data_IF_568418613046
#
_entry.id   IF_568418613046
#
_cell.length_a   1.000
_cell.length_b   1.000
_cell.length_c   1.000
_cell.angle_alpha   90.00
_cell.angle_beta   90.00
_cell.angle_gamma   90.00
#
_symmetry.space_group_name_H-M   'P 1'
#
loop_
_entity.id
_entity.type
_entity.pdbx_description
1 polymer ?
#
# COMPACT_ATOMS: atom_id res chain seq x y z
N UNK A 1 11.73 4.91 1.53
CA UNK A 1 10.89 4.75 1.12
C UNK A 1 10.59 3.93 -0.08
N UNK A 2 11.65 4.08 -1.42
CA UNK A 2 11.56 3.14 -2.47
C UNK A 2 12.74 1.80 -2.41
N UNK A 3 13.66 2.12 -1.55
CA UNK A 3 14.53 0.62 -1.04
C UNK A 3 13.88 -0.31 -0.15
N UNK A 4 12.86 0.90 0.54
CA UNK A 4 12.06 -0.54 1.28
C UNK A 4 11.22 -0.96 1.09
N UNK A 5 10.96 -0.31 0.32
CA UNK A 5 9.24 -1.11 -0.94
C UNK A 5 9.99 -2.12 -1.82
N UNK A 6 11.08 -1.64 -2.15
CA UNK A 6 12.24 -3.06 -2.78
C UNK A 6 12.74 -4.32 -2.21
N UNK A 7 12.64 -3.48 -0.66
CA UNK A 7 13.09 -4.99 0.29
C UNK A 7 11.72 -6.02 0.29
N UNK A 8 10.90 -5.20 0.80
CA UNK A 8 9.51 -5.71 0.84
C UNK A 8 9.03 -6.42 -0.03
N UNK A 9 9.10 -6.25 -1.38
CA UNK A 9 8.70 -7.15 -2.75
C UNK A 9 9.73 -8.43 -3.34
N UNK A 10 10.63 -8.04 -2.40
CA UNK A 10 11.85 -9.62 -2.42
C UNK A 10 11.36 -10.70 -1.55
N UNK A 11 9.88 -9.94 -0.34
CA UNK A 11 9.61 -11.16 0.34
C UNK A 11 8.26 -11.51 -0.29
N UNK A 12 7.77 -10.96 -1.30
CA UNK A 12 6.57 -11.19 -2.15
C UNK A 12 6.19 -12.65 -2.89
N UNK A 13 4.69 -12.97 -2.57
CA UNK A 13 4.30 -14.28 -3.54
C UNK A 13 3.27 -13.78 -3.97
N UNK A 14 2.71 -14.69 -5.00
CA UNK A 14 1.68 -14.68 -5.07
C UNK A 14 0.42 -14.99 -3.94
N UNK A 15 -1.10 -14.35 -4.15
CA UNK A 15 -1.70 -14.55 -2.78
C UNK A 15 -1.45 -13.26 -1.92
N UNK A 16 -0.68 -12.27 -2.00
CA UNK A 16 -0.21 -11.41 -1.06
C UNK A 16 -1.09 -9.95 -0.94
N UNK A 17 -1.71 -9.57 0.03
CA UNK A 17 -2.52 -8.57 -0.16
C UNK A 17 -1.12 -7.14 1.10
N UNK A 18 -1.51 -6.41 0.30
CA UNK A 18 -1.02 -5.13 1.19
C UNK A 18 -0.80 -4.04 1.35
N UNK A 19 -1.71 -3.30 2.09
CA UNK A 19 -2.33 -2.49 2.95
C UNK A 19 -1.62 -1.28 3.15
N UNK A 20 -1.40 -0.47 2.39
CA UNK A 20 -0.64 1.10 3.19
C UNK A 20 -1.58 2.19 3.74
N UNK A 21 -1.28 2.96 4.86
CA UNK A 21 -1.89 4.00 5.64
C UNK A 21 -0.66 5.01 5.84
N UNK A 22 -1.65 6.20 6.34
CA UNK A 22 -0.83 7.37 6.61
C UNK A 22 -1.05 8.54 5.87
N UNK A 23 -1.13 9.66 6.25
CA UNK A 23 -1.38 10.92 5.84
C UNK A 23 -1.15 11.24 4.49
N UNK A 24 -1.67 12.29 4.18
CA UNK A 24 -1.33 12.52 2.50
C UNK A 24 0.47 13.02 2.43
N UNK A 25 0.81 12.66 1.31
CA UNK A 25 2.37 13.02 1.48
C UNK A 25 3.34 12.58 2.27
N UNK A 26 2.43 11.47 3.14
CA UNK A 26 3.74 10.03 3.80
C UNK A 26 4.48 9.44 2.94
N UNK A 27 4.00 9.24 1.48
CA UNK A 27 5.32 8.84 1.10
C UNK A 27 4.55 6.89 0.43
N UNK A 28 3.02 6.91 0.42
CA UNK A 28 2.75 5.60 0.18
C UNK A 28 2.95 5.15 -1.42
N UNK A 29 2.50 5.82 -2.39
CA UNK A 29 2.73 5.46 -3.51
C UNK A 29 4.53 5.55 -3.99
N UNK A 30 5.37 6.50 -3.18
CA UNK A 30 6.85 6.16 -3.14
C UNK A 30 7.51 5.29 -2.51
N UNK A 31 6.25 4.31 -2.06
CA UNK A 31 6.64 2.74 -1.21
C UNK A 31 6.24 2.00 -2.26
N UNK A 32 5.13 2.24 -3.25
CA UNK A 32 4.50 1.30 -4.11
C UNK A 32 5.64 1.46 -5.35
N UNK A 33 6.18 2.30 -5.65
CA UNK A 33 6.96 2.53 -6.88
C UNK A 33 8.33 1.41 -6.38
N UNK A 34 8.39 1.68 -5.08
CA UNK A 34 9.57 0.95 -4.63
C UNK A 34 9.18 -0.89 -4.88
N UNK A 35 8.16 -1.18 -4.28
CA UNK A 35 7.46 -2.80 -4.86
C UNK A 35 7.51 -3.13 -5.82
N UNK A 36 7.04 -1.91 -7.08
CA UNK A 36 7.14 -2.48 -8.52
C UNK A 36 8.62 -2.07 -9.06
N UNK A 37 9.29 -1.74 -8.41
CA UNK A 37 10.77 -1.99 -8.84
C UNK A 37 11.53 -3.07 -8.49
N UNK A 38 10.92 -3.59 -7.68
CA UNK A 38 11.30 -5.00 -6.93
C UNK A 38 10.81 -6.09 -7.75
N UNK A 39 9.48 -5.69 -7.78
CA UNK A 39 9.36 -6.76 -8.55
C UNK A 39 9.50 -6.71 -10.26
N UNK A 40 10.43 -5.76 -10.63
CA UNK A 40 10.64 -5.64 -12.07
C UNK A 40 10.17 -5.37 -12.86
N UNK A 41 8.70 -4.55 -12.62
CA UNK A 41 7.82 -3.69 -13.24
C UNK A 41 8.55 -2.56 -14.01
N UNK A 42 8.97 -2.26 -15.35
CA UNK A 42 9.28 -1.13 -16.25
C UNK A 42 8.40 0.05 -16.59
N UNK A 43 7.04 -0.71 -16.03
CA UNK A 43 6.41 0.63 -16.43
C UNK A 43 5.91 1.55 -15.20
N UNK A 44 5.40 3.08 -15.44
CA UNK A 44 5.70 4.03 -14.69
C UNK A 44 4.44 3.36 -13.25
N UNK A 45 4.89 3.60 -11.97
CA UNK A 45 4.29 3.22 -10.73
C UNK A 45 3.57 4.54 -10.15
N UNK A 46 2.43 4.96 -10.68
CA UNK A 46 1.91 6.21 -10.50
C UNK A 46 0.73 5.81 -9.51
N UNK A 47 0.01 7.10 -8.29
CA UNK A 47 -1.23 6.92 -8.23
C UNK A 47 -2.06 6.99 -9.01
N UNK A 48 -2.83 6.00 -9.20
CA UNK A 48 -4.01 5.88 -10.58
C UNK A 48 -4.93 7.05 -9.52
N UNK A 49 -5.16 8.10 -10.34
CA UNK A 49 -5.44 9.33 -9.93
C UNK A 49 -6.61 9.89 -10.84
N UNK A 50 -7.22 8.61 -11.91
CA UNK A 50 -8.25 8.82 -12.63
C UNK A 50 -8.83 7.14 -12.56
N UNK A 51 -8.51 6.02 -12.38
CA UNK A 51 -8.58 4.44 -12.15
C UNK A 51 -8.46 4.31 -10.95
N UNK A 52 -9.15 3.39 -10.45
CA UNK A 52 -9.21 3.35 -9.15
C UNK A 52 -8.26 1.99 -8.73
N UNK A 53 -8.16 1.76 -10.01
CA UNK A 53 -7.05 0.49 -9.58
C UNK A 53 -6.12 0.57 -11.48
N UNK A 54 -4.89 -0.16 -11.05
CA UNK A 54 -3.98 -0.23 -12.12
C UNK A 54 -3.56 -1.86 -11.84
N UNK A 55 -3.13 -2.62 -13.01
CA UNK A 55 -2.85 -3.56 -13.28
C UNK A 55 -1.65 -3.64 -14.02
N UNK A 56 -0.30 -4.37 -13.67
CA UNK A 56 1.19 -4.16 -13.75
C UNK A 56 1.72 -5.49 -14.04
N UNK A 57 2.75 -6.14 -14.74
CA UNK A 57 3.32 -7.19 -14.61
C UNK A 57 4.79 -7.11 -14.50
N UNK A 58 5.38 -8.02 -13.62
CA UNK A 58 6.55 -7.89 -13.08
C UNK A 58 7.20 -9.52 -13.21
N UNK A 59 7.82 -9.88 -12.61
CA UNK A 59 7.99 -11.18 -11.80
C UNK A 59 8.75 -11.13 -10.33
N UNK A 60 8.33 -12.24 -9.98
CA UNK A 60 8.94 -12.45 -8.02
C UNK A 60 10.42 -12.35 -7.85
N UNK A 61 10.60 -12.86 -6.81
CA UNK A 61 12.48 -13.04 -6.85
C UNK A 61 12.81 -14.22 -7.06
N UNK A 62 11.69 -15.60 -7.66
CA UNK A 62 12.02 -16.44 -7.94
C UNK A 62 12.07 -16.74 -9.45
N UNK A 63 12.12 -15.43 -10.01
CA UNK A 63 11.84 -15.41 -11.43
C UNK A 63 10.26 -15.65 -12.30
N UNK A 64 9.05 -16.39 -11.25
CA UNK A 64 8.12 -16.46 -11.15
C UNK A 64 7.33 -15.24 -11.77
N UNK A 65 6.03 -15.41 -12.77
CA UNK A 65 5.19 -14.13 -12.81
C UNK A 65 4.72 -13.44 -11.87
N UNK A 66 4.66 -12.41 -11.64
CA UNK A 66 4.07 -11.09 -11.02
C UNK A 66 3.07 -10.55 -11.62
N UNK A 67 1.74 -10.79 -11.10
CA UNK A 67 0.73 -9.82 -11.25
C UNK A 67 0.19 -8.67 -10.42
N UNK A 68 0.57 -7.19 -10.60
CA UNK A 68 0.43 -6.64 -9.30
C UNK A 68 -0.96 -6.04 -9.36
N UNK A 69 -1.93 -5.54 -8.60
CA UNK A 69 -3.14 -4.94 -8.89
C UNK A 69 -2.74 -3.63 -8.07
N UNK A 70 -2.34 -2.18 -8.49
CA UNK A 70 -2.30 -1.27 -7.21
C UNK A 70 -3.57 -0.18 -7.73
N UNK A 71 -4.53 -0.53 -6.15
CA UNK A 71 -5.63 -0.15 -5.68
C UNK A 71 -5.17 1.90 -5.12
N UNK A 72 -5.74 2.56 -5.27
CA UNK A 72 -5.82 3.85 -4.71
C UNK A 72 -7.05 4.04 -4.09
N UNK A 73 -7.90 3.94 -3.04
CA UNK A 73 -9.11 4.50 -2.53
C UNK A 73 -9.39 5.48 -2.03
N UNK A 74 -8.33 6.47 -1.93
CA UNK A 74 -8.38 8.09 -1.49
C UNK A 74 -9.50 8.36 -1.96
N UNK A 75 -9.99 7.91 -3.07
CA UNK A 75 -10.86 8.87 -4.12
C UNK A 75 -12.18 8.59 -3.83
N UNK A 76 -12.80 7.16 -3.02
CA UNK A 76 -13.57 6.18 -2.91
C UNK A 76 -14.34 7.12 -1.56
N UNK A 77 -13.80 7.57 -0.51
CA UNK A 77 -13.67 8.55 0.62
C UNK A 77 -13.65 9.80 0.87
N UNK A 78 -13.66 10.56 -0.39
CA UNK A 78 -13.41 11.86 -0.40
C UNK A 78 -14.78 13.07 -0.66
N UNK A 79 -14.57 14.14 -0.12
CA UNK A 79 -15.61 15.07 -0.63
C UNK A 79 -15.73 15.76 -2.40
N UNK A 80 -14.90 14.72 -2.91
CA UNK A 80 -14.70 14.74 -4.38
C UNK A 80 -16.04 14.13 -5.33
N UNK A 81 -16.90 13.05 -4.31
CA UNK A 81 -18.24 12.61 -4.94
C UNK A 81 -19.36 12.93 -3.76
N UNK A 82 -20.15 13.41 -4.36
CA UNK A 82 -21.62 13.69 -3.79
C UNK A 82 -21.87 13.60 -2.46
N UNK A 83 -21.57 14.33 -1.57
CA UNK A 83 -22.36 14.14 -0.16
C UNK A 83 -23.28 13.48 0.30
N UNK A 84 -23.44 12.43 1.13
CA UNK A 84 -24.30 11.76 1.57
C UNK A 84 -24.36 9.95 1.79
N UNK A 85 -23.67 9.52 0.95
CA UNK A 85 -23.52 7.89 1.05
C UNK A 85 -22.23 7.71 1.93
N UNK A 86 -22.63 6.52 2.98
CA UNK A 86 -21.40 5.66 3.18
C UNK A 86 -20.11 5.27 2.77
N UNK A 87 -19.08 6.11 3.19
CA UNK A 87 -17.61 5.92 2.01
C UNK A 87 -17.20 4.32 2.07
N UNK A 88 -17.54 3.39 2.63
CA UNK A 88 -17.68 2.20 2.84
C UNK A 88 -18.31 1.64 1.88
N UNK A 89 -19.41 1.34 1.64
CA UNK A 89 -20.80 0.73 0.52
C UNK A 89 -20.07 1.25 -0.48
N UNK A 90 -19.76 2.65 -1.12
CA UNK A 90 -19.07 3.08 -2.39
C UNK A 90 -18.05 2.35 -2.81
N UNK A 91 -16.85 2.54 -1.73
CA UNK A 91 -15.87 1.60 -2.53
C UNK A 91 -15.86 -0.01 -2.43
N UNK A 92 -16.66 -0.63 -1.52
CA UNK A 92 -17.65 -1.71 -1.72
C UNK A 92 -18.10 -2.05 -3.09
N UNK A 93 -18.89 -1.66 -3.31
CA UNK A 93 -19.43 -1.04 -5.12
C UNK A 93 -18.57 -0.98 -5.93
N UNK A 94 -17.77 0.12 -6.21
CA UNK A 94 -16.51 -0.20 -6.98
C UNK A 94 -15.89 -1.41 -6.92
N UNK A 95 -15.25 -1.75 -5.95
CA UNK A 95 -14.58 -2.70 -5.44
C UNK A 95 -15.17 -4.24 -6.69
N UNK A 96 -15.96 -4.30 -6.58
CA UNK A 96 -17.63 -5.63 -6.57
C UNK A 96 -17.45 -5.13 -8.56
N UNK A 97 -17.43 -3.73 -8.93
CA UNK A 97 -17.87 -3.44 -10.43
C UNK A 97 -16.64 -3.86 -10.78
N UNK A 98 -15.25 -3.35 -10.32
CA UNK A 98 -14.12 -3.96 -10.71
C UNK A 98 -13.70 -5.44 -10.63
N UNK A 99 -14.52 -6.32 -9.86
CA UNK A 99 -14.25 -7.96 -8.99
C UNK A 99 -12.87 -8.35 -8.57
N UNK A 100 -12.65 -7.10 -7.69
CA UNK A 100 -11.62 -6.74 -6.87
C UNK A 100 -12.09 -7.09 -5.38
N UNK A 101 -13.14 -7.07 -4.95
CA UNK A 101 -14.03 -7.84 -3.69
C UNK A 101 -13.46 -9.53 -3.36
N UNK A 102 -13.27 -10.15 -4.70
CA UNK A 102 -13.59 -11.62 -4.86
C UNK A 102 -11.88 -12.45 -4.63
N UNK A 103 -10.20 -11.02 -5.65
CA UNK A 103 -9.84 -11.17 -5.77
C UNK A 103 -8.95 -10.86 -4.54
N UNK A 104 -9.60 -9.96 -3.38
CA UNK A 104 -9.14 -9.64 -2.12
C UNK A 104 -9.25 -10.46 -0.81
N UNK A 105 -10.51 -11.62 -1.22
CA UNK A 105 -10.67 -12.20 -0.56
C UNK A 105 -9.56 -13.63 -0.67
N UNK A 106 -9.56 -14.25 -2.05
CA UNK A 106 -8.68 -15.44 -1.95
C UNK A 106 -7.90 -14.83 -3.46
N UNK A 107 -7.07 -13.74 -3.45
CA UNK A 107 -5.89 -13.65 -4.73
C UNK A 107 -5.39 -14.71 -5.36
N UNK A 108 -5.31 -14.42 -6.49
CA UNK A 108 -4.43 -15.49 -6.96
C UNK A 108 -3.53 -15.65 -7.27
N UNK A 109 -2.80 -17.39 -7.34
CA UNK A 109 -1.42 -17.27 -6.74
C UNK A 109 -0.49 -16.92 -7.71
N UNK A 110 -0.86 -15.47 -8.63
CA UNK A 110 0.78 -15.43 -9.10
C UNK A 110 0.33 -13.40 -9.05
N UNK A 111 -0.68 -13.23 -8.35
CA UNK A 111 -1.88 -11.79 -7.88
C UNK A 111 -0.83 -11.12 -6.20
N UNK A 112 -0.16 -10.21 -6.21
CA UNK A 112 -0.01 -9.33 -5.53
C UNK A 112 -1.08 -7.63 -5.25
N UNK A 113 -1.83 -7.80 -4.43
CA UNK A 113 -3.29 -6.54 -4.50
C UNK A 113 -2.04 -5.45 -3.59
N UNK A 114 -1.74 -4.37 -3.71
CA UNK A 114 -1.22 -3.56 -3.34
C UNK A 114 -2.06 -2.41 -3.37
N UNK A 115 -2.92 -1.73 -1.58
CA UNK A 115 -3.89 -1.16 -2.14
C UNK A 115 -3.69 0.11 -0.96
N UNK A 116 -3.69 1.37 -1.14
CA UNK A 116 -3.48 2.75 -0.75
C UNK A 116 -4.66 3.08 0.06
N UNK A 117 -4.69 3.37 0.89
CA UNK A 117 -5.82 3.97 2.22
C UNK A 117 -6.77 2.98 2.28
N UNK A 118 -6.46 1.56 2.22
CA UNK A 118 -7.06 0.32 2.84
C UNK A 118 -7.35 0.35 4.20
N UNK A 119 -6.78 1.12 5.05
CA UNK A 119 -7.09 0.70 6.64
C UNK A 119 -8.69 0.88 7.19
N UNK A 120 -9.51 1.57 6.18
CA UNK A 120 -11.04 1.58 6.72
C UNK A 120 -11.85 0.21 5.97
N UNK A 121 -11.04 -0.29 4.92
CA UNK A 121 -11.36 -1.75 4.33
C UNK A 121 -10.71 -2.92 4.82
N UNK A 122 -9.85 -2.77 5.32
CA UNK A 122 -8.80 -3.55 5.46
C UNK A 122 -9.09 -5.22 6.40
N UNK A 123 -9.89 -4.64 7.37
CA UNK A 123 -10.38 -6.03 8.52
C UNK A 123 -11.45 -6.94 7.84
N UNK A 124 -12.19 -6.64 6.43
CA UNK A 124 -13.73 -7.06 6.32
C UNK A 124 -13.14 -7.72 4.70
N UNK A 125 -12.36 -7.48 4.42
CA UNK A 125 -12.17 -8.46 2.64
C UNK A 125 -10.91 -8.85 2.65
N UNK A 126 -9.69 -9.06 3.42
CA UNK A 126 -8.36 -8.68 3.08
C UNK A 126 -8.09 -9.94 4.73
N UNK A 127 -8.52 -10.74 4.67
CA UNK A 127 -7.89 -11.81 5.92
C UNK A 127 -6.81 -11.90 6.47
N UNK A 128 -5.80 -12.37 5.12
CA UNK A 128 -4.09 -12.35 5.45
C UNK A 128 -3.87 -11.31 4.41
N UNK A 129 -3.02 -10.24 5.27
CA UNK A 129 -2.37 -9.14 4.76
C UNK A 129 -1.22 -8.89 5.40
N UNK A 130 -0.55 -7.75 4.81
CA UNK A 130 0.37 -7.20 5.34
C UNK A 130 0.04 -5.14 5.23
N UNK A 131 -0.33 -5.14 6.96
CA UNK A 131 -0.75 -3.66 6.81
C UNK A 131 0.95 -3.22 6.81
N UNK A 132 0.76 -1.63 6.15
CA UNK A 132 1.79 -1.03 6.23
C UNK A 132 1.80 0.73 6.32
N UNK A 133 1.93 1.02 7.72
CA UNK A 133 1.73 2.03 8.27
C UNK A 133 2.89 2.98 7.97
N UNK A 134 2.81 3.94 7.30
CA UNK A 134 3.79 5.19 7.54
C UNK A 134 3.33 6.45 7.97
N UNK A 135 4.35 6.57 8.91
CA UNK A 135 4.32 7.69 9.69
C UNK A 135 5.38 8.78 9.23
N UNK A 136 4.89 10.27 9.50
CA UNK A 136 5.64 11.91 9.38
C UNK A 136 5.60 12.20 10.62
N UNK A 137 6.73 11.86 11.39
CA UNK A 137 6.80 12.82 12.20
C UNK A 137 7.07 14.18 11.87
N UNK A 138 6.38 14.84 12.64
CA UNK A 138 6.63 16.30 12.70
C UNK A 138 7.58 16.91 14.11
N UNK A 139 8.37 17.52 13.19
CA UNK A 139 9.11 18.02 13.73
C UNK A 139 9.41 18.93 15.27
N UNK A 140 9.38 18.81 16.39
CA UNK A 140 9.38 19.17 17.74
C UNK A 140 9.96 20.83 17.97
N UNK A 141 10.24 21.23 16.53
CA UNK A 141 11.33 22.58 16.52
C UNK A 141 10.27 23.35 16.34
N UNK A 142 10.28 24.05 17.46
CA UNK A 142 10.07 25.39 17.77
C UNK A 142 8.80 26.24 17.36
N UNK A 143 8.25 26.94 18.55
CA UNK A 143 7.45 28.02 18.36
C UNK A 143 6.99 29.42 17.32
N UNK A 144 6.67 28.97 16.65
CA UNK A 144 5.69 30.32 15.41
C UNK A 144 4.64 29.80 14.97
N UNK A 145 3.74 30.56 16.22
CA UNK A 145 1.84 30.16 15.94
C UNK A 145 1.68 31.14 14.47
N UNK A 146 2.22 30.93 13.55
CA UNK A 146 1.89 31.71 12.53
C UNK A 146 2.13 31.31 10.99
N UNK A 147 3.43 30.72 11.14
CA UNK A 147 3.69 29.76 9.52
C UNK A 147 2.99 28.42 9.03
N UNK A 148 2.33 28.61 7.86
CA UNK A 148 1.92 27.40 7.52
C UNK A 148 3.08 26.61 7.82
N UNK A 149 2.84 25.35 8.51
CA UNK A 149 3.77 24.32 8.68
C UNK A 149 4.26 23.56 7.60
N UNK A 150 5.58 24.03 6.74
CA UNK A 150 6.29 23.23 5.55
C UNK A 150 6.49 22.72 6.22
N UNK A 151 5.99 21.14 5.66
CA UNK A 151 6.68 19.62 5.81
C UNK A 151 7.79 19.85 5.66
N UNK A 152 8.89 19.48 6.55
CA UNK A 152 10.06 19.75 6.23
C UNK A 152 11.31 18.28 5.05
N UNK A 153 11.95 19.34 4.34
CA UNK A 153 12.55 18.94 3.18
C UNK A 153 13.35 17.73 3.87
N UNK A 154 13.79 17.53 5.09
CA UNK A 154 15.00 16.25 5.69
C UNK A 154 14.30 15.14 6.43
N UNK A 155 12.77 14.69 5.66
CA UNK A 155 12.02 14.10 6.52
C UNK A 155 12.02 12.88 6.54
N UNK A 156 12.42 12.38 7.77
CA UNK A 156 12.24 11.36 8.33
C UNK A 156 10.97 10.38 8.06
N UNK A 157 10.99 9.05 7.80
CA UNK A 157 9.39 8.42 8.04
C UNK A 157 9.86 7.10 8.70
N UNK A 158 8.88 6.96 10.03
CA UNK A 158 8.46 5.85 10.10
C UNK A 158 7.35 4.46 9.51
N UNK A 159 8.12 3.70 9.76
CA UNK A 159 7.52 2.90 8.96
C UNK A 159 7.06 1.45 9.85
N UNK A 160 5.97 1.08 9.93
CA UNK A 160 5.40 0.23 10.65
C UNK A 160 4.87 -1.12 9.72
N UNK A 161 5.14 -2.28 10.01
CA UNK A 161 4.74 -3.51 9.39
C UNK A 161 4.68 -4.61 9.85
N UNK A 162 2.71 -4.73 9.96
CA UNK A 162 2.03 -5.29 10.87
C UNK A 162 1.34 -6.39 10.04
N UNK A 163 1.73 -7.98 9.93
CA UNK A 163 1.38 -8.92 9.75
C UNK A 163 -0.37 -9.08 10.13
N UNK A 164 -1.02 -9.54 9.24
CA UNK A 164 -1.75 -10.31 10.08
C UNK A 164 -2.44 -11.51 9.14
N UNK A 165 -2.65 -12.31 9.52
CA UNK A 165 -2.64 -13.83 9.25
C UNK A 165 -1.65 -14.98 8.61
N UNK A 166 -1.89 -16.42 8.93
CA UNK A 166 -0.93 -16.97 8.80
C UNK A 166 -0.06 -17.25 7.11
N UNK A 167 -0.36 -16.67 6.22
CA UNK A 167 0.60 -16.28 5.13
C UNK A 167 1.65 -15.72 5.77
N UNK A 168 1.60 -14.37 6.95
CA UNK A 168 2.68 -12.97 6.80
C UNK A 168 3.06 -14.02 8.75
N UNK A 169 3.93 -14.63 8.57
CA UNK A 169 4.07 -15.85 9.37
C UNK A 169 5.54 -14.62 9.93
N UNK A 170 5.80 -14.68 11.80
CA UNK A 170 7.12 -14.06 12.06
C UNK A 170 8.44 -14.92 11.23
N UNK A 171 8.51 -16.08 10.48
CA UNK A 171 9.84 -16.51 10.05
C UNK A 171 10.06 -15.61 8.81
N UNK A 172 8.85 -14.76 8.37
CA UNK A 172 8.81 -14.36 6.59
C UNK A 172 9.13 -12.70 7.24
N UNK A 173 8.56 -12.24 8.16
CA UNK A 173 9.00 -10.92 8.63
C UNK A 173 10.44 -10.51 9.70
N UNK A 174 10.74 -11.97 10.30
CA UNK A 174 12.32 -11.64 10.96
C UNK A 174 13.30 -11.00 10.35
N UNK A 175 13.29 -11.68 8.46
CA UNK A 175 13.94 -10.99 7.60
C UNK A 175 13.73 -9.90 7.17
N UNK A 176 13.19 -8.56 8.07
CA UNK A 176 13.20 -7.05 7.99
C UNK A 176 13.96 -6.90 8.89
N UNK A 177 14.07 -7.67 10.38
CA UNK A 177 14.58 -6.92 11.13
C UNK A 177 16.05 -6.91 11.68
N UNK A 178 16.79 -8.08 10.51
CA UNK A 178 18.65 -8.41 10.34
C UNK A 178 18.44 -7.22 9.60
N UNK A 179 20.07 -6.29 10.31
CA UNK A 179 20.44 -5.86 9.33
C UNK A 179 21.64 -6.08 8.65
N UNK A 180 21.41 -5.79 7.58
CA UNK A 180 22.35 -6.61 6.33
C UNK A 180 23.50 -6.11 6.17
N UNK A 181 24.55 -7.47 6.83
CA UNK A 181 25.34 -6.56 7.39
C UNK A 181 26.53 -6.60 6.16
#
# INVERSE_FOLDING_TARGET
MRELGRRVALLLHGGDVLLLSGPLGAGKTTFAQGIGAGLGITEPIVSPTFTIARELDGRFADGSHAHLVHVDAYRLGGDAYAPGQDVEERLLDELESLGLDEELEDPGANTVILMEWGEQMASTLAPERLEVHIDRPLDDGQDDKTAERQPTSDGTRVVTLVPVGPAWDGARISRFTTPTA
#
